data_IF_947634990327
#
_entry.id   IF_947634990327
#
_cell.length_a   1.000
_cell.length_b   1.000
_cell.length_c   1.000
_cell.angle_alpha   90.00
_cell.angle_beta   90.00
_cell.angle_gamma   90.00
#
_symmetry.space_group_name_H-M   'P 1'
#
loop_
_entity.id
_entity.type
_entity.pdbx_description
1 polymer ?
#
# COMPACT_ATOMS: atom_id res chain seq x y z
N UNK A 1 5.97 13.65 1.78
CA UNK A 1 5.37 12.66 0.98
C UNK A 1 6.22 10.54 1.19
N UNK A 2 6.98 10.91 2.36
CA UNK A 2 7.51 9.30 3.19
C UNK A 2 6.39 8.14 3.29
N UNK A 3 5.66 9.31 4.13
CA UNK A 3 4.22 8.28 5.12
C UNK A 3 3.15 7.13 3.65
N UNK A 4 2.88 8.52 3.15
CA UNK A 4 2.22 7.62 1.48
C UNK A 4 3.03 6.61 0.49
N UNK A 5 4.38 6.83 0.86
CA UNK A 5 4.88 5.67 0.39
C UNK A 5 5.52 4.80 1.04
N UNK A 6 5.33 5.06 2.44
CA UNK A 6 5.34 4.03 3.22
C UNK A 6 4.42 2.84 3.40
N UNK A 7 3.12 3.35 3.47
CA UNK A 7 1.92 3.23 3.57
C UNK A 7 1.54 2.37 1.61
N UNK A 8 2.00 2.59 1.09
CA UNK A 8 2.22 2.35 -0.68
C UNK A 8 2.65 0.76 -0.74
N UNK A 9 3.79 0.91 0.50
CA UNK A 9 5.10 -0.16 0.62
C UNK A 9 4.40 -1.33 1.60
N UNK A 10 3.77 -0.75 2.34
CA UNK A 10 2.96 -1.35 3.35
C UNK A 10 1.53 -2.58 2.63
N UNK A 11 1.42 -2.07 1.81
CA UNK A 11 0.21 -2.97 1.37
C UNK A 11 0.51 -3.92 0.40
N UNK A 12 0.21 -5.42 0.31
CA UNK A 12 0.41 -5.95 -0.41
C UNK A 12 -0.86 -6.48 -1.36
N UNK A 13 -0.54 -5.48 -2.39
CA UNK A 13 -2.06 -5.38 -3.80
C UNK A 13 -2.59 -6.91 -4.37
N UNK A 14 -1.00 -7.95 -4.32
CA UNK A 14 -1.64 -9.30 -4.75
C UNK A 14 -2.19 -10.08 -4.00
N UNK A 15 -1.95 -10.26 -2.59
CA UNK A 15 -2.74 -10.66 -1.19
C UNK A 15 -4.35 -10.03 -1.40
N UNK A 16 -4.24 -8.51 -1.64
CA UNK A 16 -5.71 -8.12 -1.88
C UNK A 16 -6.61 -8.84 -3.13
N UNK A 17 -6.25 -8.62 -4.15
CA UNK A 17 -6.28 -10.11 -5.46
C UNK A 17 -7.18 -11.13 -5.28
N UNK A 18 -6.16 -11.55 -4.67
CA UNK A 18 -6.55 -12.83 -4.57
C UNK A 18 -7.41 -13.51 -3.05
N UNK A 19 -7.62 -12.67 -2.00
CA UNK A 19 -8.39 -12.84 -1.22
C UNK A 19 -9.46 -12.14 -1.07
N UNK A 20 -9.60 -10.81 -1.83
CA UNK A 20 -10.77 -10.34 -1.30
C UNK A 20 -11.60 -10.08 -3.09
N UNK A 21 -10.95 -10.35 -3.98
CA UNK A 21 -11.64 -10.21 -5.58
C UNK A 21 -11.31 -11.36 -5.86
N UNK A 22 -11.05 -12.42 -5.35
CA UNK A 22 -11.11 -13.53 -6.10
C UNK A 22 -9.94 -14.22 -7.32
N UNK A 23 -8.96 -13.29 -7.56
CA UNK A 23 -8.00 -13.68 -8.82
C UNK A 23 -8.88 -12.96 -9.62
N UNK A 24 -9.99 -11.85 -9.44
CA UNK A 24 -10.93 -11.36 -10.94
C UNK A 24 -10.30 -9.85 -11.29
N UNK A 25 -9.15 -9.78 -10.37
CA UNK A 25 -8.83 -8.00 -10.59
C UNK A 25 -7.47 -8.29 -11.02
N UNK A 26 -6.54 -6.93 -10.97
CA UNK A 26 -5.04 -7.12 -11.10
C UNK A 26 -4.31 -5.63 -10.28
N UNK A 27 -3.31 -6.33 -9.74
CA UNK A 27 -3.06 -4.85 -9.01
C UNK A 27 -2.20 -3.46 -9.83
N UNK A 28 -2.31 -2.07 -9.56
CA UNK A 28 -2.25 -1.33 -10.66
C UNK A 28 -1.43 -0.41 -9.48
N UNK A 29 0.00 0.64 -9.92
CA UNK A 29 0.44 1.07 -9.05
C UNK A 29 -0.02 2.73 -9.84
N UNK A 30 -0.49 3.06 -10.62
CA UNK A 30 -0.64 4.12 -11.57
C UNK A 30 -2.39 4.35 -11.61
N UNK A 31 -3.34 5.14 -11.89
CA UNK A 31 -4.26 5.96 -11.22
C UNK A 31 -5.03 5.25 -13.35
N UNK A 32 -3.69 4.98 -14.03
CA UNK A 32 -4.54 4.94 -15.79
C UNK A 32 -4.51 3.33 -15.97
N UNK A 33 -5.42 2.57 -16.21
CA UNK A 33 -5.29 1.22 -16.45
C UNK A 33 -4.51 0.71 -16.98
N UNK A 34 -3.23 -0.72 -16.94
CA UNK A 34 -2.78 -0.83 -17.49
C UNK A 34 -2.74 -1.22 -19.15
N UNK A 35 -3.63 -1.83 -19.60
CA UNK A 35 -4.24 -1.62 -21.13
C UNK A 35 -4.35 -0.15 -22.06
N UNK A 36 -4.40 1.11 -21.06
CA UNK A 36 -4.40 1.86 -21.59
C UNK A 36 -3.15 2.45 -22.79
N UNK A 37 -3.26 3.18 -23.88
CA UNK A 37 -1.80 3.54 -24.16
C UNK A 37 -1.11 4.49 -24.09
N UNK A 38 -2.02 5.24 -22.71
CA UNK A 38 -0.96 6.55 -21.96
C UNK A 38 -0.39 6.03 -20.34
N UNK A 39 -0.77 4.43 -20.24
CA UNK A 39 -0.46 4.14 -18.75
C UNK A 39 1.38 3.77 -19.49
N UNK A 40 2.02 4.06 -18.70
CA UNK A 40 3.46 3.95 -18.29
C UNK A 40 3.46 2.34 -17.08
N UNK A 41 2.68 2.11 -17.06
CA UNK A 41 2.87 0.88 -15.96
C UNK A 41 3.77 -0.30 -16.19
N UNK A 42 3.26 -0.54 -17.64
CA UNK A 42 4.65 -1.71 -17.72
C UNK A 42 5.82 -1.33 -18.26
N UNK A 43 6.24 -0.08 -18.47
CA UNK A 43 7.72 0.40 -18.39
C UNK A 43 8.86 0.82 -17.06
N UNK A 44 7.33 0.80 -15.59
CA UNK A 44 8.08 0.74 -14.62
C UNK A 44 9.04 -0.62 -14.02
N UNK A 45 10.51 -0.08 -14.20
CA UNK A 45 11.48 -1.02 -13.62
C UNK A 45 11.20 -1.80 -12.26
N UNK A 46 9.79 -0.57 -11.49
CA UNK A 46 9.54 -1.70 -10.20
C UNK A 46 7.85 -1.08 -9.85
N UNK A 47 7.44 -2.14 -9.14
CA UNK A 47 6.30 -1.79 -8.73
C UNK A 47 6.09 -2.29 -7.20
N UNK A 48 4.66 -1.32 -6.39
CA UNK A 48 4.20 -1.69 -5.12
C UNK A 48 3.36 -2.73 -4.69
N UNK A 49 3.18 -3.91 -5.70
CA UNK A 49 2.30 -5.28 -6.08
C UNK A 49 2.73 -5.72 -4.65
N UNK A 50 3.83 -6.10 -3.95
CA UNK A 50 3.57 -6.86 -3.14
C UNK A 50 4.48 -5.73 -1.60
N UNK A 51 3.82 -6.66 -0.82
CA UNK A 51 4.35 -5.66 0.55
C UNK A 51 5.72 -5.73 0.93
N UNK A 52 6.61 -4.75 0.91
CA UNK A 52 7.83 -4.47 2.09
C UNK A 52 8.23 -3.86 2.79
N UNK A 53 7.39 -4.99 4.06
CA UNK A 53 7.27 -4.31 5.45
C UNK A 53 8.72 -3.44 6.05
N UNK A 54 9.41 -4.43 5.86
CA UNK A 54 11.05 -3.69 5.92
C UNK A 54 11.47 -2.72 5.76
N UNK A 55 10.89 -2.16 4.85
CA UNK A 55 11.87 -0.85 3.85
C UNK A 55 10.22 0.09 4.28
N UNK A 56 8.85 -0.22 4.75
CA UNK A 56 7.95 0.60 4.93
C UNK A 56 8.39 1.39 6.84
N UNK A 57 8.63 0.29 7.28
CA UNK A 57 9.13 1.13 8.40
C UNK A 57 10.50 1.93 8.66
N UNK A 58 11.60 1.49 8.12
CA UNK A 58 13.15 2.70 7.40
C UNK A 58 12.24 3.44 6.88
N UNK A 59 11.62 3.60 6.51
CA UNK A 59 10.70 4.91 6.08
C UNK A 59 10.38 5.28 6.66
N UNK A 60 9.62 4.97 7.75
CA UNK A 60 8.64 5.50 8.88
C UNK A 60 9.47 6.12 10.40
N UNK A 61 10.64 5.26 10.31
CA UNK A 61 11.72 5.80 11.17
C UNK A 61 12.41 6.85 10.80
N UNK A 62 12.25 6.50 9.62
CA UNK A 62 13.39 7.88 8.21
C UNK A 62 13.20 9.10 8.62
N UNK A 63 11.71 8.93 8.60
CA UNK A 63 10.71 10.13 8.54
C UNK A 63 10.29 10.88 10.42
N UNK A 64 10.68 10.05 11.29
CA UNK A 64 10.60 10.66 12.59
C UNK A 64 8.93 10.29 12.97
N UNK A 65 8.75 9.07 12.63
CA UNK A 65 6.95 8.14 13.32
C UNK A 65 8.15 7.10 13.63
N UNK A 66 8.07 7.49 15.37
CA UNK A 66 8.51 6.65 16.19
C UNK A 66 7.48 5.80 16.53
N UNK A 67 7.74 4.68 17.22
CA UNK A 67 6.81 4.04 17.92
C UNK A 67 7.30 4.07 19.56
N UNK A 68 6.98 4.84 20.63
CA UNK A 68 7.35 5.30 21.78
C UNK A 68 7.27 4.77 22.92
N UNK A 69 6.04 4.14 22.83
CA UNK A 69 5.23 3.75 23.84
C UNK A 69 4.98 1.93 23.55
N UNK A 70 5.44 1.51 22.69
CA UNK A 70 5.43 0.24 21.96
C UNK A 70 4.30 -0.66 21.81
N UNK A 71 3.30 0.71 21.74
CA UNK A 71 1.82 -0.18 21.33
C UNK A 71 1.16 0.17 19.92
N UNK A 72 2.47 0.23 19.15
CA UNK A 72 2.37 0.56 17.12
C UNK A 72 1.67 1.46 17.08
N UNK A 73 2.31 1.68 15.59
CA UNK A 73 1.85 3.18 15.75
C UNK A 73 0.30 2.89 14.61
N UNK A 74 -0.49 3.37 15.17
CA UNK A 74 -2.09 3.57 14.72
C UNK A 74 -2.35 4.60 13.83
N UNK A 75 -3.26 3.69 12.74
CA UNK A 75 -3.62 5.40 11.34
C UNK A 75 -5.42 4.90 11.56
N UNK A 76 -5.84 5.88 10.92
CA UNK A 76 -7.24 5.69 10.91
C UNK A 76 -7.43 6.07 9.59
N UNK A 77 -8.28 4.92 9.15
CA UNK A 77 -8.53 5.14 7.23
C UNK A 77 -10.24 5.19 7.62
N UNK A 78 -10.71 5.81 6.52
CA UNK A 78 -12.21 5.96 6.58
C UNK A 78 -12.73 5.13 5.29
N UNK A 79 -13.58 4.18 5.56
CA UNK A 79 -14.08 3.13 4.52
C UNK A 79 -15.45 3.81 4.59
N UNK A 80 -16.28 4.10 2.94
CA UNK A 80 -17.54 4.48 2.73
C UNK A 80 -18.39 3.05 2.80
N UNK A 81 -18.07 2.16 3.50
CA UNK A 81 -18.69 0.97 4.16
C UNK A 81 -18.45 1.19 5.40
N UNK A 82 -19.23 1.66 6.62
CA UNK A 82 -19.01 1.31 8.20
C UNK A 82 -17.91 1.24 8.56
N UNK A 83 -17.11 2.16 9.46
CA UNK A 83 -16.23 2.12 10.27
C UNK A 83 -15.71 1.06 10.79
N UNK A 84 -14.48 0.60 10.35
CA UNK A 84 -13.68 -0.59 10.66
C UNK A 84 -12.75 -0.03 10.97
N UNK A 85 -12.52 -0.24 12.20
CA UNK A 85 -10.87 -0.46 12.66
C UNK A 85 -9.59 -1.09 12.46
N UNK A 86 -8.99 -1.25 12.05
CA UNK A 86 -7.92 -1.96 11.15
C UNK A 86 -7.00 -1.97 12.77
N UNK A 87 -6.69 -3.14 13.27
CA UNK A 87 -5.76 -3.25 14.48
C UNK A 87 -4.48 -3.32 13.94
#
# INVERSE_FOLDING_TARGET
MTFRRALARAISKWEIVNQVFDELANPLDSCVPKNNPVSVESELWYHYYNANIAQSNEMLDTAGFLNVDGDNLSIILKCNQGHKKIV
#
